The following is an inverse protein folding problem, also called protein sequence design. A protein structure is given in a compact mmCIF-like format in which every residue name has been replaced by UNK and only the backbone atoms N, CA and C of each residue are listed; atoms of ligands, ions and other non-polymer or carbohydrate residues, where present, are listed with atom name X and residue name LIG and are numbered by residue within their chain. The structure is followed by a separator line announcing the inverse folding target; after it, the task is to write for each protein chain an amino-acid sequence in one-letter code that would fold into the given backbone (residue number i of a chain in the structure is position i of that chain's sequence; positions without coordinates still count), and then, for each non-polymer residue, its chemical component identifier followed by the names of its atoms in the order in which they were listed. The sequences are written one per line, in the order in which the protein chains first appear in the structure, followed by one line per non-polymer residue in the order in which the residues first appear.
data_IF_315511006814
#
_entry.id   IF_315511006814
#
_cell.length_a   1.000
_cell.length_b   1.000
_cell.length_c   1.000
_cell.angle_alpha   90.00
_cell.angle_beta   90.00
_cell.angle_gamma   90.00
#
_symmetry.space_group_name_H-M   'P 1'
#
loop_
_entity.id
_entity.type
_entity.pdbx_description
1 polymer ?
#
# COMPACT_ATOMS: atom_id res chain seq x y z
N UNK A 1 29.82 -45.85 76.76
CA UNK A 1 30.09 -44.77 77.17
C UNK A 1 29.61 -43.25 76.02
N UNK A 2 28.87 -42.88 75.79
CA UNK A 2 27.75 -41.89 75.42
C UNK A 2 28.63 -40.88 74.17
N UNK A 3 28.50 -40.18 73.02
CA UNK A 3 28.52 -39.17 72.47
C UNK A 3 27.77 -38.74 71.42
N UNK A 4 27.02 -38.14 71.36
CA UNK A 4 25.74 -37.36 70.46
C UNK A 4 26.50 -37.15 69.09
N UNK A 5 25.24 -37.10 68.63
CA UNK A 5 25.06 -36.40 66.78
C UNK A 5 23.67 -36.28 66.61
N UNK A 6 22.48 -35.32 66.41
CA UNK A 6 21.23 -35.36 65.54
C UNK A 6 21.63 -34.60 64.16
N UNK A 7 20.30 -34.66 63.10
CA UNK A 7 20.51 -34.42 61.98
C UNK A 7 20.47 -32.92 61.61
N UNK A 8 21.38 -32.84 60.14
CA UNK A 8 20.98 -31.38 59.75
C UNK A 8 20.32 -31.70 58.66
N UNK A 9 19.13 -31.86 58.40
CA UNK A 9 18.03 -31.60 57.36
C UNK A 9 17.65 -30.04 56.91
N UNK A 10 18.43 -29.54 55.53
CA UNK A 10 18.15 -27.93 55.34
C UNK A 10 17.46 -28.32 53.56
N UNK A 11 16.42 -28.32 54.03
CA UNK A 11 15.82 -28.45 52.21
C UNK A 11 15.83 -27.09 51.64
N UNK A 12 16.24 -27.48 50.36
CA UNK A 12 16.31 -25.67 49.72
C UNK A 12 15.26 -26.45 48.84
N UNK A 13 14.44 -25.17 48.52
CA UNK A 13 13.16 -24.90 47.70
C UNK A 13 13.59 -25.25 45.98
N UNK A 14 12.74 -26.29 45.92
CA UNK A 14 13.18 -26.39 44.47
C UNK A 14 12.67 -24.95 43.41
N UNK A 15 13.75 -23.94 42.74
CA UNK A 15 12.89 -23.16 41.81
C UNK A 15 12.64 -23.80 40.61
N UNK A 16 11.40 -23.49 40.33
CA UNK A 16 10.13 -23.72 39.11
C UNK A 16 11.06 -23.55 37.99
N UNK A 17 11.15 -24.71 37.26
CA UNK A 17 11.50 -25.07 36.02
C UNK A 17 10.61 -24.22 35.00
N UNK A 18 10.78 -23.07 34.53
CA UNK A 18 10.16 -22.19 33.87
C UNK A 18 10.22 -22.84 32.44
N UNK A 19 9.01 -23.64 32.10
CA UNK A 19 8.80 -24.08 30.83
C UNK A 19 9.32 -23.23 29.68
N UNK A 20 9.94 -24.29 29.03
CA UNK A 20 10.82 -23.74 27.29
C UNK A 20 9.42 -23.64 26.81
N UNK A 21 9.80 -22.39 26.11
CA UNK A 21 8.63 -21.96 25.06
C UNK A 21 9.64 -23.20 23.65
N UNK A 22 8.72 -23.65 23.51
CA UNK A 22 9.14 -24.38 22.73
C UNK A 22 8.83 -23.67 21.66
N UNK A 23 9.60 -23.99 20.16
CA UNK A 23 9.89 -23.37 18.71
C UNK A 23 7.96 -23.08 18.53
N UNK A 24 7.44 -21.93 18.78
CA UNK A 24 6.16 -21.14 18.01
C UNK A 24 6.22 -22.02 16.40
N UNK A 25 5.25 -22.70 16.79
CA UNK A 25 5.00 -23.48 14.96
C UNK A 25 5.01 -22.01 14.09
N UNK A 26 5.34 -21.71 13.03
CA UNK A 26 5.74 -20.55 12.08
C UNK A 26 3.98 -19.69 12.08
N UNK A 27 3.89 -18.80 12.15
CA UNK A 27 2.35 -18.24 12.59
C UNK A 27 1.91 -17.93 10.80
N UNK A 28 0.97 -18.24 10.47
CA UNK A 28 1.05 -17.90 9.31
C UNK A 28 0.91 -15.89 8.80
N UNK A 29 1.99 -15.82 8.24
CA UNK A 29 1.97 -14.26 8.16
C UNK A 29 2.16 -13.86 6.30
N UNK A 30 1.03 -12.91 6.65
CA UNK A 30 1.43 -12.31 4.79
C UNK A 30 2.01 -11.26 4.60
N UNK A 31 2.80 -11.10 3.40
CA UNK A 31 3.85 -10.08 3.06
C UNK A 31 2.96 -9.06 1.69
N UNK A 32 3.20 -8.23 1.41
CA UNK A 32 2.46 -7.74 0.43
C UNK A 32 3.15 -6.20 -0.19
N UNK A 33 3.14 -6.00 -1.18
CA UNK A 33 3.24 -4.65 -1.82
C UNK A 33 2.15 -4.08 -2.84
N UNK A 34 2.37 -2.88 -2.46
CA UNK A 34 1.31 -2.03 -3.61
C UNK A 34 2.01 -1.28 -3.99
N UNK A 35 1.94 -0.71 -5.23
CA UNK A 35 2.72 0.40 -6.34
C UNK A 35 1.47 1.20 -6.38
N UNK A 36 1.46 2.16 -6.23
CA UNK A 36 0.14 3.43 -6.64
C UNK A 36 0.47 4.28 -7.50
N UNK A 37 0.23 4.67 -8.71
CA UNK A 37 0.43 6.18 -9.12
C UNK A 37 -0.69 6.88 -10.66
N UNK A 38 0.06 7.76 -10.82
CA UNK A 38 -1.15 8.01 -12.08
C UNK A 38 -1.08 7.51 -13.55
N UNK A 39 -2.29 6.86 -14.09
CA UNK A 39 -2.26 5.83 -15.36
C UNK A 39 -1.64 7.20 -16.55
N UNK A 40 -0.29 7.13 -17.19
CA UNK A 40 0.05 7.86 -18.14
C UNK A 40 -0.85 8.03 -19.17
N UNK A 41 -2.03 8.58 -18.69
CA UNK A 41 -3.45 9.05 -19.96
C UNK A 41 -3.31 10.32 -19.08
N UNK A 42 -4.10 11.34 -20.46
CA UNK A 42 -4.25 12.53 -20.39
C UNK A 42 -5.15 12.91 -19.26
N UNK A 43 -6.43 12.02 -20.01
CA UNK A 43 -7.90 12.09 -19.24
C UNK A 43 -7.69 11.13 -18.24
N UNK A 44 -9.73 11.08 -17.75
CA UNK A 44 -9.65 9.68 -17.11
C UNK A 44 -10.29 8.49 -18.32
N UNK A 45 -9.93 7.73 -18.76
CA UNK A 45 -10.38 6.29 -19.26
C UNK A 45 -11.56 6.03 -18.76
N UNK A 46 -12.12 5.35 -20.26
CA UNK A 46 -13.56 4.94 -19.80
C UNK A 46 -13.99 3.49 -19.66
N UNK A 47 -14.99 3.26 -18.88
CA UNK A 47 -15.09 1.63 -18.50
C UNK A 47 -14.26 0.74 -19.83
N UNK A 48 -15.07 0.68 -21.08
CA UNK A 48 -14.49 -0.31 -22.23
C UNK A 48 -12.62 -0.09 -22.13
N UNK A 49 -11.75 0.98 -22.57
CA UNK A 49 -11.05 1.60 -22.56
C UNK A 49 -10.10 0.71 -21.12
N UNK A 50 -10.65 1.15 -19.83
CA UNK A 50 -10.18 0.24 -18.41
C UNK A 50 -10.04 -1.41 -18.50
N UNK A 51 -11.30 -1.91 -18.89
CA UNK A 51 -11.38 -3.40 -19.52
C UNK A 51 -10.43 -3.68 -20.35
N UNK A 52 -10.20 -3.34 -21.13
CA UNK A 52 -9.12 -3.38 -22.24
C UNK A 52 -7.59 -3.56 -21.41
N UNK A 53 -7.56 -2.70 -21.12
CA UNK A 53 -5.79 -2.00 -20.33
C UNK A 53 -5.33 -3.38 -19.49
N UNK A 54 -6.63 -3.46 -18.53
CA UNK A 54 -6.87 -4.55 -17.27
C UNK A 54 -6.76 -6.12 -17.66
N UNK A 55 -6.66 -6.10 -19.05
CA UNK A 55 -7.00 -7.81 -19.66
C UNK A 55 -5.86 -8.42 -19.89
N UNK A 56 -4.94 -8.49 -18.91
CA UNK A 56 -3.94 -8.91 -18.32
C UNK A 56 -3.39 -10.56 -18.17
N UNK A 57 -4.89 -11.19 -18.01
CA UNK A 57 -4.33 -12.93 -18.08
C UNK A 57 -5.65 -13.36 -19.16
N UNK A 58 -4.96 -14.53 -20.23
CA UNK A 58 -6.30 -14.68 -20.92
C UNK A 58 -7.04 -15.50 -20.35
N UNK A 59 -8.12 -15.03 -20.70
CA UNK A 59 -9.70 -16.03 -20.30
C UNK A 59 -10.36 -15.35 -18.71
N UNK A 60 -9.20 -14.27 -18.15
CA UNK A 60 -9.72 -13.73 -17.15
C UNK A 60 -10.61 -12.39 -17.49
N UNK A 61 -11.43 -12.66 -16.57
CA UNK A 61 -12.48 -11.59 -16.61
C UNK A 61 -12.00 -10.18 -15.54
N UNK A 62 -12.20 -8.97 -16.09
CA UNK A 62 -11.98 -8.21 -15.22
C UNK A 62 -13.52 -7.25 -14.94
N UNK A 63 -13.13 -7.17 -13.63
CA UNK A 63 -14.33 -7.11 -12.72
C UNK A 63 -14.26 -5.33 -12.59
N UNK A 64 -15.58 -4.61 -13.17
CA UNK A 64 -15.73 -3.32 -12.73
C UNK A 64 -17.04 -2.85 -12.37
N UNK A 65 -16.90 -1.46 -11.45
CA UNK A 65 -17.55 -1.25 -10.67
C UNK A 65 -17.99 0.61 -11.01
N UNK A 66 -18.69 0.75 -11.46
CA UNK A 66 -19.61 2.69 -11.67
C UNK A 66 -19.43 3.25 -10.20
N UNK A 67 -19.90 2.48 -9.02
CA UNK A 67 -20.34 3.38 -8.14
C UNK A 67 -19.57 3.00 -6.64
N UNK A 68 -18.75 3.82 -5.92
CA UNK A 68 -19.42 5.16 -5.30
C UNK A 68 -18.39 5.66 -6.23
N UNK A 69 -17.73 5.16 -7.21
CA UNK A 69 -16.35 5.60 -8.37
C UNK A 69 -16.18 4.94 -9.29
N UNK A 70 -15.92 5.14 -10.48
CA UNK A 70 -15.53 4.02 -11.59
C UNK A 70 -14.22 3.07 -11.21
N UNK A 71 -14.42 1.95 -11.06
CA UNK A 71 -13.29 1.17 -10.36
C UNK A 71 -13.03 0.19 -11.63
N UNK A 72 -12.43 -0.74 -11.71
CA UNK A 72 -11.70 -1.61 -13.01
C UNK A 72 -10.56 -2.55 -11.80
N UNK A 73 -10.67 -4.10 -12.02
CA UNK A 73 -9.99 -4.64 -11.39
C UNK A 73 -9.62 -6.01 -12.31
N UNK A 74 -7.97 -5.81 -12.66
CA UNK A 74 -7.65 -7.85 -13.31
C UNK A 74 -8.14 -8.43 -12.71
N UNK A 75 -8.49 -9.73 -13.30
CA UNK A 75 -8.19 -10.82 -12.66
C UNK A 75 -7.09 -10.71 -11.45
N UNK A 76 -6.77 -11.73 -10.90
CA UNK A 76 -5.77 -12.46 -10.20
C UNK A 76 -4.85 -12.77 -11.05
N UNK A 77 -3.57 -12.88 -10.91
CA UNK A 77 -2.17 -13.52 -11.93
C UNK A 77 -1.54 -14.24 -10.56
N UNK A 78 -1.23 -15.49 -10.81
CA UNK A 78 -0.45 -16.30 -10.05
C UNK A 78 0.96 -16.43 -10.40
N UNK A 79 1.73 -15.65 -10.06
CA UNK A 79 3.56 -15.96 -10.26
C UNK A 79 4.11 -17.05 -9.20
N UNK A 80 4.70 -18.08 -9.69
CA UNK A 80 5.29 -18.93 -9.00
C UNK A 80 6.95 -18.49 -8.65
N UNK A 81 7.20 -18.47 -6.86
CA UNK A 81 8.33 -18.17 -6.69
C UNK A 81 9.08 -19.28 -6.27
N UNK A 82 10.71 -19.27 -6.05
CA UNK A 82 11.32 -19.70 -5.53
C UNK A 82 13.04 -19.17 -5.21
N UNK A 83 12.77 -18.56 -4.25
CA UNK A 83 13.63 -17.79 -3.58
C UNK A 83 13.88 -17.44 -2.07
N UNK A 84 14.60 -17.04 -1.83
CA UNK A 84 15.67 -16.56 -0.03
C UNK A 84 13.96 -15.57 0.45
N UNK A 85 14.68 -15.56 1.65
CA UNK A 85 13.41 -14.11 2.66
C UNK A 85 14.41 -13.96 3.58
N UNK A 86 14.64 -13.29 3.67
CA UNK A 86 15.28 -12.49 5.08
C UNK A 86 14.91 -11.79 6.17
N UNK A 87 15.05 -12.30 7.24
CA UNK A 87 14.44 -11.77 8.33
C UNK A 87 15.64 -10.44 8.97
N UNK A 88 14.88 -9.82 10.14
CA UNK A 88 15.93 -8.51 10.78
C UNK A 88 16.84 -9.46 11.08
N UNK A 89 16.75 -10.23 11.75
CA UNK A 89 18.24 -10.68 12.44
C UNK A 89 19.46 -11.38 11.64
N UNK A 90 19.61 -11.55 10.16
CA UNK A 90 20.00 -11.81 9.29
C UNK A 90 19.97 -13.00 9.36
N UNK A 91 18.85 -13.72 10.00
CA UNK A 91 18.62 -15.36 9.47
C UNK A 91 18.08 -14.94 8.07
N UNK A 92 17.89 -15.83 6.85
CA UNK A 92 16.85 -16.31 5.49
C UNK A 92 16.40 -18.00 5.80
N UNK A 93 14.88 -17.80 5.14
CA UNK A 93 14.68 -19.03 4.69
C UNK A 93 14.11 -19.15 3.13
N UNK A 94 14.31 -20.73 2.39
CA UNK A 94 13.98 -20.71 0.87
C UNK A 94 12.06 -20.89 1.28
N UNK A 95 11.58 -19.88 0.23
CA UNK A 95 10.11 -19.96 0.23
C UNK A 95 9.99 -20.02 -1.16
N UNK A 96 9.20 -21.01 -1.19
CA UNK A 96 8.60 -21.85 -2.60
C UNK A 96 7.25 -21.66 -2.63
N UNK A 97 6.52 -21.27 -3.63
CA UNK A 97 4.82 -21.49 -4.04
C UNK A 97 4.57 -20.15 -5.01
N UNK A 98 3.68 -19.60 -4.60
CA UNK A 98 2.68 -18.69 -5.66
C UNK A 98 2.58 -17.27 -4.93
N UNK A 99 2.72 -16.19 -5.72
CA UNK A 99 2.40 -15.27 -5.54
C UNK A 99 1.11 -14.55 -6.26
N UNK A 100 -0.02 -13.80 -5.79
CA UNK A 100 -0.87 -13.37 -6.19
C UNK A 100 -0.76 -11.63 -6.21
N UNK A 101 -1.07 -11.28 -7.46
CA UNK A 101 -1.09 -9.78 -7.78
C UNK A 101 -2.13 -9.44 -9.03
N UNK A 102 -2.67 -8.45 -8.84
CA UNK A 102 -3.35 -7.40 -9.67
C UNK A 102 -3.57 -6.08 -9.60
N UNK A 103 -3.65 -5.80 -10.96
CA UNK A 103 -3.77 -4.24 -11.21
C UNK A 103 -5.30 -3.49 -11.10
N UNK A 104 -5.37 -2.40 -10.30
CA UNK A 104 -6.54 -1.37 -10.37
C UNK A 104 -6.36 -0.49 -10.92
N UNK A 105 -7.47 0.09 -11.07
CA UNK A 105 -7.46 1.40 -11.38
C UNK A 105 -8.86 1.89 -11.21
N UNK A 106 -8.46 2.96 -10.84
CA UNK A 106 -9.74 4.23 -10.11
C UNK A 106 -10.38 5.63 -10.50
N UNK A 107 -10.97 5.89 -11.03
CA UNK A 107 -11.82 7.08 -11.52
C UNK A 107 -11.18 7.12 -12.95
N UNK A 108 -10.77 6.39 -13.20
CA UNK A 108 -9.73 6.33 -14.84
C UNK A 108 -8.67 6.95 -14.97
N UNK A 109 -7.88 7.09 -13.71
CA UNK A 109 -6.82 8.12 -13.27
C UNK A 109 -5.84 7.40 -12.56
N UNK A 110 -5.74 6.74 -11.47
CA UNK A 110 -5.46 6.46 -10.72
C UNK A 110 -4.98 4.59 -10.88
N UNK A 111 -3.71 4.04 -11.12
CA UNK A 111 -3.64 2.42 -11.15
C UNK A 111 -3.05 2.41 -10.26
N UNK A 112 -3.08 1.13 -9.53
CA UNK A 112 -2.08 0.49 -8.93
C UNK A 112 -1.93 -0.92 -9.03
N UNK A 113 -0.75 -1.39 -8.73
CA UNK A 113 -0.24 -2.88 -8.88
C UNK A 113 -0.50 -3.78 -7.69
N UNK A 114 -0.49 -4.55 -6.85
CA UNK A 114 -0.66 -4.96 -5.66
C UNK A 114 -0.38 -6.51 -6.18
N UNK A 115 0.41 -7.26 -5.17
CA UNK A 115 1.20 -8.47 -5.01
C UNK A 115 1.20 -9.11 -3.70
N UNK A 116 1.08 -10.25 -3.51
CA UNK A 116 0.77 -10.24 -2.03
C UNK A 116 1.19 -12.24 -2.10
N UNK A 117 1.37 -12.57 -0.63
CA UNK A 117 1.60 -13.95 -0.61
C UNK A 117 1.21 -14.00 1.02
N UNK A 118 0.68 -15.32 1.18
CA UNK A 118 0.62 -15.98 2.65
C UNK A 118 1.29 -16.93 2.65
N UNK A 119 2.28 -16.73 3.76
CA UNK A 119 3.42 -17.53 3.81
C UNK A 119 2.94 -18.72 5.39
N UNK A 120 3.95 -19.58 5.26
CA UNK A 120 3.47 -20.58 6.48
C UNK A 120 4.54 -21.39 6.36
N UNK A 121 4.63 -22.43 7.49
CA UNK A 121 5.75 -23.71 7.44
C UNK A 121 5.17 -24.49 6.29
N UNK A 122 6.44 -25.28 5.79
CA UNK A 122 6.09 -26.55 4.96
C UNK A 122 5.76 -27.47 5.36
N UNK A 123 4.87 -28.12 5.46
CA UNK A 123 4.08 -29.37 5.77
C UNK A 123 5.35 -30.81 5.29
N UNK A 124 5.79 -30.41 4.75
CA UNK A 124 6.58 -32.00 3.78
C UNK A 124 8.10 -31.65 4.14
N UNK A 125 8.66 -30.51 4.49
CA UNK A 125 9.59 -30.17 4.61
C UNK A 125 10.40 -30.68 3.49
N UNK A 126 10.56 -30.27 2.31
CA UNK A 126 11.41 -30.40 1.40
C UNK A 126 10.05 -29.54 0.15
N UNK A 127 11.07 -29.88 -0.99
CA UNK A 127 10.33 -28.84 -1.92
C UNK A 127 9.59 -29.94 -2.70
N UNK A 128 8.14 -29.52 -3.44
CA UNK A 128 7.15 -30.05 -4.00
C UNK A 128 7.06 -30.25 -5.41
N UNK A 129 6.74 -30.73 -6.51
CA UNK A 129 6.32 -30.32 -7.69
C UNK A 129 5.60 -29.21 -7.89
N UNK A 130 5.50 -28.53 -8.98
CA UNK A 130 5.06 -27.35 -9.41
C UNK A 130 3.16 -27.09 -9.05
N UNK A 131 3.01 -28.67 -9.07
CA UNK A 131 1.16 -29.00 -9.84
C UNK A 131 0.85 -28.55 -7.84
N UNK A 132 1.56 -29.18 -7.03
CA UNK A 132 1.63 -28.80 -5.52
C UNK A 132 1.24 -27.43 -5.13
N UNK A 133 2.16 -26.74 -5.68
CA UNK A 133 2.08 -24.96 -5.66
C UNK A 133 0.99 -24.83 -6.21
N UNK A 134 0.62 -24.72 -7.12
CA UNK A 134 -0.46 -24.63 -8.02
C UNK A 134 -2.26 -24.61 -7.83
N UNK A 135 -2.06 -25.94 -7.10
CA UNK A 135 -3.37 -26.31 -6.42
C UNK A 135 -3.47 -25.09 -4.94
N UNK A 136 -2.56 -24.48 -4.89
CA UNK A 136 -2.50 -23.57 -3.20
C UNK A 136 -2.30 -22.44 -3.13
N UNK A 137 -3.48 -21.62 -4.32
CA UNK A 137 -2.39 -20.17 -5.15
C UNK A 137 -2.70 -19.57 -3.53
N UNK A 138 -1.66 -18.12 -4.15
CA UNK A 138 -1.38 -17.27 -3.09
C UNK A 138 -0.45 -17.93 -2.08
N UNK A 139 -0.17 -19.11 -1.64
CA UNK A 139 0.58 -19.58 -0.67
C UNK A 139 1.96 -20.03 -1.23
N UNK A 140 3.11 -19.59 -0.01
CA UNK A 140 4.54 -20.10 -0.49
C UNK A 140 4.81 -20.43 1.51
N UNK A 141 5.28 -21.90 0.80
CA UNK A 141 5.43 -22.37 1.96
C UNK A 141 7.59 -22.52 2.04
N UNK A 142 7.78 -22.10 3.63
CA UNK A 142 8.94 -21.67 4.11
C UNK A 142 9.51 -23.08 4.24
N UNK A 143 10.66 -23.34 4.02
CA UNK A 143 11.52 -24.30 4.17
C UNK A 143 12.63 -23.85 5.04
N UNK A 144 12.12 -23.83 6.28
CA UNK A 144 13.09 -23.75 7.79
C UNK A 144 12.53 -23.50 8.77
N UNK A 145 13.70 -22.32 9.75
CA UNK A 145 12.93 -21.79 10.48
C UNK A 145 13.65 -20.51 10.46
N UNK A 146 12.63 -19.76 10.79
CA UNK A 146 12.40 -18.63 11.12
C UNK A 146 11.32 -17.22 11.73
N UNK A 147 11.13 -16.48 12.47
CA UNK A 147 9.85 -15.97 13.18
C UNK A 147 9.42 -15.42 11.94
N UNK A 148 7.89 -15.20 12.19
CA UNK A 148 7.06 -14.25 11.31
C UNK A 148 7.84 -13.58 11.76
N UNK A 149 7.85 -12.77 13.24
CA UNK A 149 7.70 -11.09 12.96
C UNK A 149 9.21 -10.92 12.51
N UNK A 150 10.08 -12.08 12.68
CA UNK A 150 11.36 -11.75 12.29
C UNK A 150 11.55 -11.18 10.50
N UNK A 151 10.70 -12.16 9.64
CA UNK A 151 10.10 -12.36 8.68
C UNK A 151 9.77 -11.01 7.96
N UNK A 152 8.54 -10.51 8.58
CA UNK A 152 7.73 -9.21 8.26
C UNK A 152 8.42 -8.12 9.10
N UNK A 153 9.63 -8.35 10.19
CA UNK A 153 10.76 -6.71 10.27
C UNK A 153 11.58 -6.77 9.00
N UNK A 154 11.91 -8.12 8.70
CA UNK A 154 13.22 -8.07 7.64
C UNK A 154 12.68 -7.59 6.06
N UNK A 155 11.34 -7.86 5.54
CA UNK A 155 10.85 -7.66 4.35
C UNK A 155 10.09 -6.30 4.60
N UNK A 156 10.08 -5.11 5.84
CA UNK A 156 9.63 -4.09 5.94
C UNK A 156 11.20 -3.19 5.85
N UNK A 157 12.12 -3.77 6.05
CA UNK A 157 13.42 -2.87 6.43
C UNK A 157 13.82 -1.77 5.06
N UNK A 158 14.68 -0.79 5.68
CA UNK A 158 14.82 -0.26 4.50
C UNK A 158 16.11 -0.69 3.53
N UNK A 159 15.99 -0.68 2.12
CA UNK A 159 16.94 -1.34 1.45
C UNK A 159 16.51 -2.72 1.00
N UNK A 160 16.51 -3.24 -0.31
CA UNK A 160 16.01 -4.41 -0.63
C UNK A 160 17.30 -4.98 -1.32
N UNK A 161 17.24 -6.44 -1.18
CA UNK A 161 18.35 -7.25 -1.61
C UNK A 161 17.41 -8.38 -2.46
N UNK A 162 18.13 -7.78 -4.39
CA UNK A 162 17.71 -8.40 -5.36
C UNK A 162 18.13 -10.19 -5.13
N UNK A 163 18.40 -10.79 -3.98
CA UNK A 163 18.76 -12.17 -3.93
C UNK A 163 17.47 -12.59 -3.51
N UNK A 164 16.68 -12.06 -2.54
CA UNK A 164 15.46 -12.45 -1.89
C UNK A 164 14.13 -11.89 -2.55
N UNK A 165 13.05 -12.04 -2.24
CA UNK A 165 11.68 -12.29 -2.50
C UNK A 165 11.03 -10.80 -2.71
N UNK A 166 11.12 -10.39 -4.31
CA UNK A 166 10.81 -9.09 -4.40
C UNK A 166 9.23 -8.79 -4.96
N UNK A 167 8.53 -8.94 -4.07
CA UNK A 167 6.97 -8.71 -3.88
C UNK A 167 7.03 -6.89 -5.24
N UNK A 168 7.64 -6.54 -4.79
CA UNK A 168 7.72 -5.18 -5.41
C UNK A 168 7.74 -4.70 -7.33
N UNK A 169 8.77 -5.73 -7.59
CA UNK A 169 9.07 -6.02 -9.06
C UNK A 169 7.57 -6.81 -9.79
N UNK A 170 7.44 -7.72 -8.77
CA UNK A 170 6.16 -8.14 -9.56
C UNK A 170 4.60 -7.40 -9.10
N UNK A 171 4.66 -7.00 -8.84
CA UNK A 171 3.58 -5.28 -8.86
C UNK A 171 3.99 -3.87 -9.40
N UNK A 172 4.99 -3.74 -9.72
CA UNK A 172 5.49 -2.53 -10.55
C UNK A 172 5.27 -3.24 -12.19
N UNK A 173 6.11 -4.37 -12.19
CA UNK A 173 5.75 -5.00 -13.72
C UNK A 173 4.46 -5.12 -14.04
N UNK A 174 3.63 -5.67 -13.27
CA UNK A 174 2.22 -5.55 -13.31
C UNK A 174 1.88 -4.54 -13.83
N UNK A 175 1.96 -3.25 -12.93
CA UNK A 175 1.72 -1.59 -13.62
C UNK A 175 2.31 -1.54 -14.92
N UNK A 176 3.78 -1.75 -15.17
CA UNK A 176 4.38 -1.84 -16.38
C UNK A 176 3.46 -1.77 -17.48
N UNK A 177 3.15 -3.30 -17.24
CA UNK A 177 1.99 -4.19 -18.28
C UNK A 177 1.00 -3.55 -18.68
N UNK A 178 0.39 -2.63 -17.92
CA UNK A 178 -1.00 -1.80 -18.09
C UNK A 178 -0.71 -0.58 -18.60
N UNK A 179 0.61 0.34 -18.41
CA UNK A 179 1.13 1.38 -18.89
C UNK A 179 1.81 1.22 -19.94
N UNK A 180 2.06 -0.11 -20.87
CA UNK A 180 2.86 -0.38 -21.96
C UNK A 180 1.80 -0.85 -22.93
N UNK A 181 0.14 -0.86 -22.69
CA UNK A 181 -1.18 -0.90 -23.62
C UNK A 181 -1.15 0.46 -24.49
N UNK A 182 -1.69 -0.31 -25.55
CA UNK A 182 -1.58 1.03 -26.97
C UNK A 182 -2.59 1.78 -26.82
N UNK A 183 -3.61 1.66 -25.81
CA UNK A 183 -4.58 2.93 -25.26
C UNK A 183 -4.26 3.38 -24.44
N UNK A 184 -3.15 3.39 -23.87
CA UNK A 184 -2.80 4.41 -22.71
C UNK A 184 -1.40 5.62 -23.72
N UNK A 185 -1.61 6.75 -23.71
CA UNK A 185 -1.28 7.89 -24.60
C UNK A 185 0.19 8.54 -24.08
N UNK A 186 0.63 8.11 -22.55
CA UNK A 186 1.73 8.65 -22.13
C UNK A 186 2.00 10.29 -21.98
N UNK A 187 0.50 10.49 -21.81
CA UNK A 187 0.69 12.03 -21.54
C UNK A 187 -0.13 12.11 -20.15
N UNK A 188 0.24 11.87 -19.08
CA UNK A 188 -0.08 12.29 -18.05
C UNK A 188 -0.65 13.54 -17.30
N UNK A 189 -2.09 13.99 -16.80
CA UNK A 189 -1.99 15.53 -16.64
C UNK A 189 -0.83 16.19 -15.89
N UNK A 190 -0.25 15.83 -15.27
CA UNK A 190 1.01 16.26 -14.28
C UNK A 190 1.60 15.19 -13.66
N UNK A 191 2.89 15.57 -13.43
CA UNK A 191 4.02 14.70 -12.62
C UNK A 191 3.81 14.41 -11.44
N UNK A 192 3.58 13.04 -11.09
CA UNK A 192 3.46 12.44 -9.69
C UNK A 192 4.72 11.38 -9.67
N UNK A 193 5.36 11.43 -8.43
CA UNK A 193 5.77 9.76 -8.70
C UNK A 193 5.18 8.58 -8.18
N UNK A 194 5.87 7.54 -8.60
CA UNK A 194 4.78 6.68 -7.41
C UNK A 194 5.14 6.28 -6.31
N UNK A 195 4.45 5.47 -5.78
CA UNK A 195 4.80 5.01 -4.59
C UNK A 195 5.00 3.64 -3.79
N UNK A 196 5.87 3.35 -3.16
CA UNK A 196 5.71 1.51 -3.02
C UNK A 196 5.26 1.34 -1.17
N UNK A 197 3.79 0.73 -1.14
CA UNK A 197 3.66 0.29 0.00
C UNK A 197 3.84 -0.69 0.26
N UNK A 198 4.94 -0.76 1.67
CA UNK A 198 4.81 -2.77 1.82
C UNK A 198 4.70 -2.34 2.95
N UNK A 199 4.19 -4.04 2.77
CA UNK A 199 2.99 -4.31 4.04
C UNK A 199 3.24 -5.52 4.52
N UNK A 200 3.00 -5.99 5.98
CA UNK A 200 3.05 -7.38 6.64
C UNK A 200 1.88 -7.29 7.67
N UNK A 201 1.03 -8.53 7.67
CA UNK A 201 0.29 -9.01 8.72
C UNK A 201 0.07 -10.07 9.04
N UNK A 202 -0.02 -10.47 10.70
CA UNK A 202 0.42 -11.14 11.61
C UNK A 202 -1.16 -11.33 12.21
N UNK A 203 -1.53 -12.68 12.78
CA UNK A 203 -2.38 -13.37 13.17
C UNK A 203 -2.70 -13.01 14.62
N UNK A 204 -3.12 -12.23 15.47
CA UNK A 204 -3.28 -11.56 16.44
C UNK A 204 -5.06 -11.16 17.38
N UNK A 205 -4.81 -10.98 18.68
CA UNK A 205 -6.10 -10.72 19.48
C UNK A 205 -6.26 -9.09 18.89
N UNK A 206 -5.56 -8.29 18.49
CA UNK A 206 -5.93 -6.95 18.46
C UNK A 206 -5.99 -6.45 17.00
N UNK A 207 -6.06 -5.66 16.29
CA UNK A 207 -6.33 -4.73 15.06
C UNK A 207 -5.92 -3.57 15.48
N UNK A 208 -4.20 -3.80 15.23
CA UNK A 208 -3.43 -2.59 14.86
C UNK A 208 -3.38 -2.57 13.66
N UNK A 209 -2.46 -1.18 13.52
CA UNK A 209 -1.64 -0.71 12.72
C UNK A 209 -0.53 0.21 12.70
N UNK A 210 0.78 -0.32 12.37
CA UNK A 210 1.90 0.73 12.71
C UNK A 210 2.00 1.08 11.21
N UNK A 211 1.41 2.39 10.73
CA UNK A 211 2.22 3.10 9.38
C UNK A 211 3.46 3.78 9.79
N UNK A 212 4.33 4.19 8.56
CA UNK A 212 5.19 4.74 8.46
C UNK A 212 5.73 5.23 7.16
N UNK A 213 6.04 6.33 6.96
CA UNK A 213 6.54 6.95 5.89
C UNK A 213 7.80 6.65 6.22
N UNK A 214 8.72 6.42 5.20
CA UNK A 214 10.06 5.85 5.29
C UNK A 214 10.86 7.23 4.26
N UNK A 215 10.39 7.30 3.42
CA UNK A 215 10.59 8.11 2.77
C UNK A 215 10.02 8.86 1.61
N UNK A 216 10.05 9.30 0.64
CA UNK A 216 9.13 10.43 0.01
C UNK A 216 8.71 9.35 -1.45
N UNK A 217 8.80 7.47 -1.61
CA UNK A 217 8.45 7.29 -2.67
C UNK A 217 7.69 6.18 -1.28
N UNK A 218 8.70 5.59 -0.67
CA UNK A 218 8.49 4.55 0.34
C UNK A 218 7.62 4.36 1.44
N UNK A 219 6.63 3.92 1.89
CA UNK A 219 5.75 3.23 2.87
C UNK A 219 5.69 1.93 3.19
N UNK A 220 5.84 2.23 4.68
CA UNK A 220 5.66 0.39 5.14
C UNK A 220 4.51 0.38 6.18
N UNK A 221 3.85 -0.51 6.50
CA UNK A 221 2.79 -1.19 7.30
C UNK A 221 2.55 -2.44 7.99
N UNK A 222 2.97 -2.53 9.21
CA UNK A 222 2.94 -3.78 9.94
C UNK A 222 1.19 -3.86 10.81
N UNK A 223 0.59 -4.84 10.00
CA UNK A 223 -0.57 -4.82 10.94
C UNK A 223 -0.52 -6.04 11.94
N UNK A 224 -1.67 -5.94 12.91
CA UNK A 224 -2.06 -7.36 13.53
C UNK A 224 -3.58 -7.32 13.36
N UNK A 225 -3.92 -8.45 13.03
CA UNK A 225 -5.61 -8.65 13.02
C UNK A 225 -5.95 -9.89 13.29
N UNK A 226 -7.38 -10.27 13.36
CA UNK A 226 -8.08 -11.40 13.98
C UNK A 226 -7.60 -12.48 12.61
N UNK A 227 -7.38 -13.64 12.50
CA UNK A 227 -7.39 -14.67 11.83
C UNK A 227 -8.33 -14.89 10.71
N UNK A 228 -9.35 -14.46 10.98
CA UNK A 228 -10.47 -14.19 10.40
C UNK A 228 -10.69 -13.51 9.58
N UNK A 229 -10.49 -12.23 9.77
CA UNK A 229 -9.71 -11.05 9.06
C UNK A 229 -8.72 -10.82 8.49
N UNK A 230 -7.70 -11.57 7.76
CA UNK A 230 -6.48 -12.16 7.36
C UNK A 230 -6.96 -11.91 5.89
N UNK A 231 -7.83 -12.99 5.41
CA UNK A 231 -7.72 -12.64 3.74
C UNK A 231 -8.58 -11.06 3.45
N UNK A 232 -8.68 -10.00 4.30
CA UNK A 232 -9.70 -8.82 3.57
C UNK A 232 -8.10 -8.26 3.43
N UNK A 233 -6.97 -8.29 4.38
CA UNK A 233 -5.83 -6.99 4.57
C UNK A 233 -5.22 -7.21 3.61
N UNK A 234 -5.40 -7.59 2.02
CA UNK A 234 -4.90 -6.88 0.97
C UNK A 234 -5.63 -6.11 0.34
N UNK A 235 -7.16 -6.34 0.82
CA UNK A 235 -7.73 -4.85 0.05
C UNK A 235 -7.63 -3.96 1.07
N UNK A 236 -7.28 -3.75 2.41
CA UNK A 236 -6.67 -2.76 3.22
C UNK A 236 -5.82 -2.16 2.58
N UNK A 237 -5.30 -2.95 2.28
CA UNK A 237 -3.66 -2.10 2.41
C UNK A 237 -3.88 -1.53 0.97
N UNK A 238 -4.29 -2.54 0.01
CA UNK A 238 -4.40 -1.51 -1.22
C UNK A 238 -5.46 -0.24 -1.30
N UNK A 239 -6.08 0.50 -0.41
CA UNK A 239 -6.96 1.21 0.30
C UNK A 239 -6.24 2.25 0.58
N UNK A 240 -4.99 1.61 1.50
CA UNK A 240 -4.89 2.66 2.74
C UNK A 240 -3.47 3.47 1.52
N UNK A 241 -2.89 2.30 0.74
CA UNK A 241 -2.02 3.14 -0.47
C UNK A 241 -2.35 3.99 -1.46
N UNK A 242 -3.48 3.74 -1.77
CA UNK A 242 -4.51 4.99 -2.36
C UNK A 242 -4.19 6.30 -2.13
N UNK A 243 -5.22 6.23 -0.53
CA UNK A 243 -5.23 7.54 -0.11
C UNK A 243 -4.38 8.20 0.40
N UNK A 244 -2.95 7.29 0.90
CA UNK A 244 -2.01 8.16 1.09
C UNK A 244 -0.97 8.84 -0.37
N UNK A 245 -1.16 7.67 -1.67
CA UNK A 245 -0.68 8.68 -2.25
C UNK A 245 -1.59 9.82 -3.18
N UNK A 246 -2.69 9.76 -2.73
CA UNK A 246 -3.47 11.49 -2.98
C UNK A 246 -2.78 12.04 -2.26
N UNK A 247 -3.01 11.78 -0.76
CA UNK A 247 -2.69 12.97 0.17
C UNK A 247 -1.45 13.60 -0.25
N UNK A 248 -0.36 12.26 -0.58
CA UNK A 248 1.23 13.38 -1.14
C UNK A 248 1.24 13.95 -2.26
N UNK A 249 0.47 13.40 -2.63
CA UNK A 249 0.12 13.95 -4.29
C UNK A 249 -0.61 15.51 -4.27
N UNK A 250 -0.96 15.57 -3.64
CA UNK A 250 -2.00 16.96 -3.15
C UNK A 250 -0.92 18.12 -2.40
N UNK A 251 -0.59 17.44 -1.48
CA UNK A 251 0.26 18.22 -0.83
C UNK A 251 1.64 18.68 -1.75
N UNK A 252 2.60 17.67 -2.55
CA UNK A 252 3.36 18.38 -3.95
C UNK A 252 2.69 19.23 -4.62
N UNK A 253 1.47 18.71 -5.32
CA UNK A 253 0.94 19.95 -6.02
C UNK A 253 0.12 21.45 -5.26
N UNK A 254 -0.02 21.69 -4.15
CA UNK A 254 0.26 22.64 -3.27
C UNK A 254 1.84 23.10 -2.99
N UNK A 255 2.84 22.96 -2.44
CA UNK A 255 3.95 22.90 -2.24
C UNK A 255 4.19 23.59 -4.06
N UNK A 256 4.46 22.80 -4.69
CA UNK A 256 4.91 23.29 -5.92
C UNK A 256 4.28 24.09 -6.88
N UNK A 257 2.84 24.82 -6.31
CA UNK A 257 2.38 26.00 -6.68
C UNK A 257 2.96 27.34 -6.49
N UNK A 258 3.32 27.28 -5.47
CA UNK A 258 4.15 28.66 -5.11
C UNK A 258 3.19 29.73 -4.45
N UNK A 259 2.01 29.37 -3.82
CA UNK A 259 1.29 30.53 -2.90
C UNK A 259 2.03 30.89 -2.37
N UNK A 260 1.88 32.18 -2.54
CA UNK A 260 2.15 33.68 -1.55
C UNK A 260 3.90 34.05 -2.40
N UNK A 261 4.27 33.29 -3.54
CA UNK A 261 5.30 33.99 -4.31
C UNK A 261 4.92 33.78 -5.67
N UNK A 262 3.58 33.10 -6.20
CA UNK A 262 3.68 33.48 -7.54
C UNK A 262 2.26 33.79 -7.81
N UNK A 263 2.56 34.87 -9.21
CA UNK A 263 1.00 35.59 -9.51
C UNK A 263 0.04 34.13 -9.53
N UNK A 264 -1.35 34.89 -9.45
CA UNK A 264 -2.27 34.25 -8.58
C UNK A 264 -2.76 33.54 -10.05
N UNK A 265 -2.92 34.16 -11.42
CA UNK A 265 -3.09 33.03 -12.32
C UNK A 265 -2.02 32.09 -12.35
N UNK A 266 -0.85 31.96 -12.24
CA UNK A 266 -0.20 30.73 -12.52
C UNK A 266 -0.77 29.41 -11.12
N UNK A 267 -0.30 30.07 -10.07
CA UNK A 267 -1.34 29.27 -9.00
C UNK A 267 -2.11 28.39 -9.32
N UNK A 268 -3.15 28.87 -9.63
CA UNK A 268 -4.76 28.90 -10.15
C UNK A 268 -4.17 27.27 -11.06
N UNK A 269 -3.44 27.84 -12.22
CA UNK A 269 -3.69 26.66 -13.41
C UNK A 269 -2.64 25.55 -13.40
N UNK A 270 -1.46 25.89 -12.37
CA UNK A 270 -0.76 24.54 -11.41
C UNK A 270 -2.10 23.90 -10.43
N UNK A 271 -2.76 24.50 -9.93
CA UNK A 271 -3.69 23.44 -9.31
C UNK A 271 -4.88 22.85 -9.56
N UNK A 272 -5.34 23.57 -10.96
CA UNK A 272 -6.66 22.98 -11.63
C UNK A 272 -6.18 21.35 -12.12
N UNK A 273 -5.20 20.51 -12.34
CA UNK A 273 -5.37 19.18 -11.89
C UNK A 273 -5.28 18.11 -10.78
N UNK A 274 -5.64 19.00 -9.77
CA UNK A 274 -5.96 18.84 -8.95
C UNK A 274 -7.53 18.56 -8.41
N UNK A 275 -8.26 19.70 -8.66
CA UNK A 275 -9.59 19.37 -9.15
C UNK A 275 -9.87 18.48 -9.85
N UNK A 276 -9.51 18.61 -11.40
CA UNK A 276 -9.72 18.09 -12.51
C UNK A 276 -9.53 16.44 -12.24
N UNK A 277 -8.59 16.07 -11.62
CA UNK A 277 -8.26 14.56 -11.32
C UNK A 277 -8.42 13.86 -10.27
N UNK A 278 -7.64 14.60 -9.25
CA UNK A 278 -7.77 13.92 -8.12
C UNK A 278 -8.74 13.96 -6.90
N UNK A 279 -8.87 15.09 -6.56
CA UNK A 279 -10.12 15.73 -5.79
C UNK A 279 -11.32 14.59 -5.43
N UNK A 280 -11.70 13.94 -6.67
CA UNK A 280 -13.32 12.89 -6.25
C UNK A 280 -12.68 11.65 -6.36
N UNK A 281 -11.38 11.53 -6.32
CA UNK A 281 -10.82 10.33 -6.37
C UNK A 281 -10.75 9.52 -4.71
N UNK A 282 -11.41 10.87 -3.42
CA UNK A 282 -11.32 10.67 -2.47
C UNK A 282 -12.09 9.72 -1.71
N UNK A 283 -12.05 8.34 -1.40
CA UNK A 283 -13.56 7.98 -1.07
C UNK A 283 -13.17 7.05 0.21
N UNK A 284 -12.68 7.11 1.16
CA UNK A 284 -12.14 6.53 2.50
C UNK A 284 -12.91 5.74 2.64
N UNK A 285 -12.38 4.09 2.75
CA UNK A 285 -13.45 2.89 3.39
C UNK A 285 -14.57 2.45 2.42
N UNK A 286 -14.85 3.41 1.59
CA UNK A 286 -16.04 2.75 0.38
C UNK A 286 -16.16 1.39 -0.55
N UNK A 287 -14.99 0.99 -0.55
CA UNK A 287 -14.98 -0.22 -0.84
C UNK A 287 -14.38 -1.05 0.05
N UNK A 288 -14.13 -0.66 1.48
CA UNK A 288 -13.46 -1.22 2.57
C UNK A 288 -14.74 -2.93 2.86
N UNK A 289 -13.95 -4.13 3.10
CA UNK A 289 -14.67 -5.28 3.84
C UNK A 289 -15.10 -4.81 5.03
N UNK A 290 -16.10 -5.04 5.37
CA UNK A 290 -17.32 -4.47 6.37
C UNK A 290 -16.56 -5.29 8.35
N UNK A 291 -15.25 -6.14 8.11
CA UNK A 291 -14.73 -6.79 8.99
C UNK A 291 -13.22 -5.78 9.57
N UNK A 292 -12.94 -5.09 8.33
CA UNK A 292 -11.64 -3.96 8.70
C UNK A 292 -12.08 -2.49 8.64
N UNK A 293 -13.55 -2.35 9.14
CA UNK A 293 -13.60 -0.88 9.07
C UNK A 293 -13.59 -0.13 10.49
N UNK A 294 -13.64 -1.51 11.85
CA UNK A 294 -12.65 -0.56 12.79
C UNK A 294 -11.38 -0.58 12.66
N UNK A 295 -10.76 -1.12 12.18
CA UNK A 295 -9.48 -0.81 11.95
C UNK A 295 -8.81 0.35 11.19
N UNK A 296 -9.94 0.38 9.85
CA UNK A 296 -9.48 2.07 9.30
C UNK A 296 -10.03 3.41 10.23
N UNK A 297 -10.78 3.13 11.13
CA UNK A 297 -11.26 3.75 12.24
C UNK A 297 -10.54 4.30 12.81
N UNK A 298 -9.73 3.12 13.92
CA UNK A 298 -8.02 3.67 14.47
C UNK A 298 -7.06 4.21 13.75
N UNK A 299 -6.86 3.36 12.43
CA UNK A 299 -6.09 4.49 11.47
C UNK A 299 -6.58 6.16 11.34
N UNK A 300 -7.94 6.28 11.06
CA UNK A 300 -8.46 7.99 10.61
C UNK A 300 -7.88 8.67 12.06
N UNK A 301 -8.48 8.00 13.24
CA UNK A 301 -8.57 9.13 14.62
C UNK A 301 -7.02 9.40 14.75
N UNK A 302 -6.09 8.28 14.52
CA UNK A 302 -4.74 8.51 15.30
C UNK A 302 -3.72 9.46 13.92
N UNK A 303 -4.11 9.17 12.87
CA UNK A 303 -3.50 9.76 11.52
C UNK A 303 -3.96 10.86 10.91
N UNK A 304 -5.22 10.71 10.94
CA UNK A 304 -6.32 11.90 10.43
C UNK A 304 -6.17 12.01 8.89
N UNK A 305 -5.84 11.52 8.03
CA UNK A 305 -5.64 11.32 6.67
C UNK A 305 -6.81 12.02 6.13
N UNK A 306 -7.95 12.06 6.53
CA UNK A 306 -9.14 12.53 5.79
C UNK A 306 -9.37 13.85 6.25
N UNK A 307 -8.96 14.19 7.39
CA UNK A 307 -8.91 15.92 8.05
C UNK A 307 -7.83 16.34 7.24
N UNK A 308 -6.61 15.85 7.16
CA UNK A 308 -5.45 16.41 6.15
C UNK A 308 -5.57 16.73 5.05
N UNK A 309 -6.75 15.49 4.73
CA UNK A 309 -7.10 15.48 2.95
C UNK A 309 -8.34 16.96 2.79
N UNK A 310 -8.93 16.75 3.85
CA UNK A 310 -10.04 18.52 3.40
C UNK A 310 -9.46 19.39 3.76
N UNK A 311 -8.67 19.57 4.80
CA UNK A 311 -7.85 20.83 4.93
C UNK A 311 -7.14 21.27 3.45
N UNK A 312 -6.54 20.35 2.94
CA UNK A 312 -6.10 20.57 1.58
C UNK A 312 -6.77 21.08 0.70
N UNK A 313 -8.21 20.23 0.94
CA UNK A 313 -9.01 21.03 -0.12
C UNK A 313 -10.07 21.85 -0.27
N UNK A 314 -9.86 22.56 1.10
CA UNK A 314 -10.52 23.87 1.73
C UNK A 314 -9.25 24.99 0.96
N UNK A 315 -8.24 24.76 1.34
CA UNK A 315 -6.70 25.36 0.36
C UNK A 315 -7.09 25.72 -1.16
N UNK A 316 -7.24 24.57 -1.16
CA UNK A 316 -7.23 24.51 -3.22
C UNK A 316 -8.36 25.67 -3.50
N UNK A 317 -9.72 25.65 -2.84
CA UNK A 317 -11.02 26.19 -2.89
C UNK A 317 -10.71 27.64 -2.77
N UNK A 318 -10.02 28.50 -1.86
CA UNK A 318 -9.07 29.07 -1.55
C UNK A 318 -8.89 30.28 -2.64
N UNK A 319 -8.02 29.28 -3.35
CA UNK A 319 -7.00 29.54 -3.88
C UNK A 319 -8.12 29.88 -5.46
N UNK A 320 -8.63 28.88 -5.96
CA UNK A 320 -9.50 29.01 -7.00
C UNK A 320 -10.55 30.40 -6.80
N UNK A 321 -11.46 30.43 -5.53
CA UNK A 321 -12.30 30.97 -5.74
C UNK A 321 -11.91 32.83 -5.83
N UNK A 322 -10.88 33.26 -4.99
CA UNK A 322 -10.48 34.60 -5.34
C UNK A 322 -9.32 34.51 -6.25
N UNK A 323 -9.32 33.51 -7.07
CA UNK A 323 -9.02 34.07 -8.23
C UNK A 323 -9.47 33.77 -9.59
N UNK A 324 -11.38 33.60 -9.34
CA UNK A 324 -12.20 33.77 -10.03
C UNK A 324 -13.01 35.51 -9.78
N UNK A 325 -12.52 35.98 -8.97
CA UNK A 325 -12.98 37.41 -8.95
C UNK A 325 -11.99 38.47 -9.87
N UNK A 326 -12.64 38.71 -10.63
CA UNK A 326 -11.98 39.75 -12.20
C UNK A 326 -11.42 40.81 -11.06
N UNK A 327 -10.15 41.16 -11.44
CA UNK A 327 -9.14 42.14 -10.72
C UNK A 327 -9.91 43.62 -11.35
N UNK A 328 -10.73 44.25 -10.47
CA UNK A 328 -11.18 45.27 -10.45
C UNK A 328 -10.40 46.55 -10.36
N UNK A 329 -9.01 46.57 -10.39
CA UNK A 329 -7.79 47.29 -10.45
C UNK A 329 -7.07 47.29 -11.45
N UNK A 330 -7.60 48.26 -12.61
CA UNK A 330 -6.16 48.51 -13.64
C UNK A 330 -7.07 50.06 -13.39
N UNK A 331 -6.63 51.32 -13.15
CA UNK A 331 -6.83 52.26 -12.73
C UNK A 331 -6.63 52.95 -14.35
N UNK A 332 -7.45 53.19 -15.31
CA UNK A 332 -6.96 54.37 -16.72
C UNK A 332 -5.78 54.80 -16.47
N UNK A 333 -5.36 54.86 -16.73
CA UNK A 333 -4.29 55.54 -17.66
C UNK A 333 -4.48 55.70 -18.97
N UNK A 334 -5.47 57.02 -19.04
CA UNK A 334 -5.67 57.90 -20.29
C UNK A 334 -4.38 58.85 -21.10
N UNK A 335 -4.15 58.42 -22.20
CA UNK A 335 -3.03 59.32 -22.43
C UNK A 335 -3.99 60.36 -23.33
N UNK A 336 -4.38 61.10 -22.18
CA UNK A 336 -5.06 62.60 -22.81
C UNK A 336 -4.18 63.51 -23.85
N UNK A 337 -5.33 64.33 -24.69
CA UNK A 337 -4.89 64.06 -26.41
C UNK A 337 -3.76 65.51 -26.05
N UNK A 338 -2.44 65.40 -27.12
CA UNK A 338 -1.32 66.27 -27.40
C UNK A 338 -2.16 67.04 -28.45
N UNK A 339 -2.21 68.41 -27.67
CA UNK A 339 -2.49 69.47 -28.72
C UNK A 339 -1.53 69.89 -29.25
N UNK A 340 -1.63 70.03 -30.62
CA UNK A 340 -1.06 70.91 -31.80
C UNK A 340 0.73 71.05 -31.93
#
# INVERSE_FOLDING_TARGET
MASLAPPAGRSRPRSGRRGGAGPRAVATLILGEVHTGLLQHAGAVGAAVSADILRLAPGGRVRTSERPIAYAESPEILTGIDCSLAGASGGQVRGIGTVTSRAALTGGHLLQGSSYAVLGPSRNGRRMSWAHYLSHPGRVELMGKVGADDLAAGFLADGRDPAHLDLGAVSAGLMDAVQSRPEVDRRPPFRMARTEFRWSAVPGAGRTVRFTVVNSTLRTAHLEVPEDELPYVAHFCADLARHDWLLTSLLRLLERSGIGVNARRRVVHRLRPAVDHLLHLWMPAARMPEPLLPLWRELEHRSGLSRQWQTCVDRVRDQMDAGAIPSLDSPDDDPGPVRR
#
